data_IF_452133962412
#
_entry.id   IF_452133962412
#
_cell.length_a   1.000
_cell.length_b   1.000
_cell.length_c   1.000
_cell.angle_alpha   90.00
_cell.angle_beta   90.00
_cell.angle_gamma   90.00
#
_symmetry.space_group_name_H-M   'P 1'
#
loop_
_entity.id
_entity.type
_entity.pdbx_description
1 polymer ?
#
# COMPACT_ATOMS: atom_id res chain seq x y z
N UNK A 1 -51.61 15.73 24.81
CA UNK A 1 -50.32 15.03 25.52
C UNK A 1 -49.25 14.14 24.84
N UNK A 2 -47.97 15.24 25.13
CA UNK A 2 -47.22 14.76 24.49
C UNK A 2 -46.69 13.44 25.56
N UNK A 3 -46.58 11.80 25.29
CA UNK A 3 -45.77 10.98 26.07
C UNK A 3 -44.30 11.01 25.25
N UNK A 4 -43.98 11.51 26.71
CA UNK A 4 -42.11 10.91 27.06
C UNK A 4 -42.32 9.26 26.84
N UNK A 5 -41.24 9.11 26.85
CA UNK A 5 -40.40 8.04 26.77
C UNK A 5 -40.02 7.36 27.95
N UNK A 6 -40.57 6.06 28.59
CA UNK A 6 -40.49 5.93 29.63
C UNK A 6 -38.87 5.49 29.95
N UNK A 7 -38.41 5.12 31.21
CA UNK A 7 -37.06 5.40 31.51
C UNK A 7 -36.61 3.88 31.77
N UNK A 8 -37.64 3.10 31.60
CA UNK A 8 -37.64 1.70 31.27
C UNK A 8 -37.38 1.08 29.90
N UNK A 9 -38.18 2.02 29.04
CA UNK A 9 -37.95 1.30 27.66
C UNK A 9 -36.04 2.01 27.35
N UNK A 10 -35.81 3.08 27.51
CA UNK A 10 -34.40 4.18 27.71
C UNK A 10 -33.33 3.06 28.13
N UNK A 11 -33.72 2.61 28.17
CA UNK A 11 -32.02 1.55 29.45
C UNK A 11 -32.30 0.35 28.70
N UNK A 12 -33.46 -0.52 27.96
CA UNK A 12 -33.35 -1.77 27.23
C UNK A 12 -32.83 -1.45 26.71
N UNK A 13 -33.07 -0.01 25.26
CA UNK A 13 -32.55 0.24 23.97
C UNK A 13 -30.90 0.24 24.30
N UNK A 14 -30.62 1.08 25.23
CA UNK A 14 -29.11 0.89 25.67
C UNK A 14 -27.86 -0.37 25.96
N UNK A 15 -29.11 -0.83 26.71
CA UNK A 15 -28.35 -2.55 27.07
C UNK A 15 -28.33 -3.47 25.53
N UNK A 16 -29.48 -2.97 24.60
CA UNK A 16 -29.03 -4.12 23.12
C UNK A 16 -28.65 -3.42 22.51
N UNK A 17 -28.40 -1.69 22.32
CA UNK A 17 -27.10 -1.64 21.23
C UNK A 17 -25.73 -1.92 21.83
N UNK A 18 -25.69 -1.88 23.41
CA UNK A 18 -24.48 -2.45 24.05
C UNK A 18 -24.00 -3.44 23.73
N UNK A 19 -24.71 -4.24 23.55
CA UNK A 19 -24.82 -6.04 23.33
C UNK A 19 -24.18 -6.36 21.69
N UNK A 20 -25.43 -5.60 20.95
CA UNK A 20 -24.55 -5.52 19.49
C UNK A 20 -23.31 -5.13 19.19
N UNK A 21 -23.04 -3.79 19.77
CA UNK A 21 -22.22 -3.18 19.53
C UNK A 21 -20.85 -3.62 19.73
N UNK A 22 -20.61 -4.55 20.96
CA UNK A 22 -19.45 -5.62 21.51
C UNK A 22 -19.22 -6.32 20.30
N UNK A 23 -20.01 -6.79 19.89
CA UNK A 23 -19.71 -7.85 18.72
C UNK A 23 -19.61 -7.22 17.25
N UNK A 24 -19.90 -6.36 16.96
CA UNK A 24 -20.30 -5.39 15.68
C UNK A 24 -18.41 -5.13 14.93
N UNK A 25 -18.17 -4.22 16.22
CA UNK A 25 -17.15 -3.29 16.46
C UNK A 25 -15.96 -4.11 16.04
N UNK A 26 -15.76 -4.72 16.80
CA UNK A 26 -14.15 -6.18 16.34
C UNK A 26 -14.38 -6.63 15.25
N UNK A 27 -15.04 -6.74 14.56
CA UNK A 27 -15.52 -7.14 13.33
C UNK A 27 -15.56 -6.67 11.93
N UNK A 28 -15.83 -5.40 12.46
CA UNK A 28 -15.79 -4.12 11.20
C UNK A 28 -14.59 -3.46 11.28
N UNK A 29 -13.63 -3.51 12.36
CA UNK A 29 -12.39 -2.97 12.46
C UNK A 29 -11.02 -4.16 11.81
N UNK A 30 -12.18 -5.34 12.12
CA UNK A 30 -10.96 -6.55 11.18
C UNK A 30 -11.43 -6.11 9.60
N UNK A 31 -12.22 -6.49 9.08
CA UNK A 31 -12.92 -6.26 8.00
C UNK A 31 -12.34 -4.94 7.00
N UNK A 32 -12.14 -3.61 7.94
CA UNK A 32 -11.67 -2.71 7.85
C UNK A 32 -9.74 -2.78 6.98
N UNK A 33 -9.28 -3.31 8.31
CA UNK A 33 -8.28 -3.57 7.99
C UNK A 33 -7.92 -4.56 6.57
N UNK A 34 -8.50 -5.46 6.88
CA UNK A 34 -8.42 -6.83 5.75
C UNK A 34 -8.40 -5.99 4.31
N UNK A 35 -9.02 -5.17 4.33
CA UNK A 35 -9.79 -3.84 3.10
C UNK A 35 -8.97 -2.96 2.52
N UNK A 36 -8.13 -2.58 3.63
CA UNK A 36 -6.72 -1.49 3.51
C UNK A 36 -5.41 -2.54 2.91
N UNK A 37 -5.48 -3.64 3.65
CA UNK A 37 -4.08 -4.37 2.94
C UNK A 37 -4.60 -5.04 1.83
N UNK A 38 -5.57 -5.35 1.24
CA UNK A 38 -5.70 -5.64 -0.55
C UNK A 38 -5.50 -4.94 -1.17
N UNK A 39 -6.25 -3.54 -0.62
CA UNK A 39 -5.85 -2.42 -1.71
C UNK A 39 -4.71 -1.34 -1.47
N UNK A 40 -4.11 -1.89 -0.53
CA UNK A 40 -2.23 -1.39 -0.66
C UNK A 40 -1.69 -2.23 -1.35
N UNK A 41 -1.95 -3.55 -1.00
CA UNK A 41 -0.84 -4.59 -2.23
C UNK A 41 -1.73 -4.39 -3.70
N UNK A 42 -2.79 -4.47 -4.28
CA UNK A 42 -3.36 -4.21 -5.59
C UNK A 42 -2.55 -3.00 -6.19
N UNK A 43 -2.80 -2.09 -5.16
CA UNK A 43 -1.97 -0.69 -5.84
C UNK A 43 -0.29 -0.68 -6.17
N UNK A 44 -0.09 -1.25 -4.90
CA UNK A 44 1.90 -1.73 -5.28
C UNK A 44 1.81 -2.76 -6.77
N UNK A 45 1.16 -3.72 -6.81
CA UNK A 45 1.01 -4.59 -7.68
C UNK A 45 0.96 -3.97 -8.82
N UNK A 46 -0.31 -2.80 -8.85
CA UNK A 46 -0.42 -2.22 -10.16
C UNK A 46 0.94 -1.23 -10.45
N UNK A 47 1.48 -0.68 -9.64
CA UNK A 47 2.49 0.34 -10.17
C UNK A 47 3.83 -0.48 -10.57
N UNK A 48 3.78 -1.75 -10.07
CA UNK A 48 5.10 -2.51 -10.66
C UNK A 48 4.64 -3.09 -12.12
N UNK A 49 3.66 -3.10 -12.59
CA UNK A 49 3.24 -3.33 -14.13
C UNK A 49 3.46 -2.36 -14.58
N UNK A 50 2.28 -1.28 -14.04
CA UNK A 50 2.93 0.35 -15.29
C UNK A 50 4.10 0.58 -15.39
N UNK A 51 5.06 0.27 -14.47
CA UNK A 51 6.37 0.93 -14.45
C UNK A 51 7.13 -0.12 -15.52
N UNK A 52 6.76 -1.46 -15.25
CA UNK A 52 7.27 -2.60 -16.35
C UNK A 52 6.96 -2.36 -17.46
N UNK A 53 5.52 -2.11 -18.10
CA UNK A 53 5.04 -1.85 -19.59
C UNK A 53 5.34 -0.45 -19.99
N UNK A 54 5.50 0.51 -18.93
CA UNK A 54 6.24 1.43 -19.18
C UNK A 54 7.58 1.79 -20.17
N UNK A 55 8.44 0.76 -18.88
CA UNK A 55 9.83 0.60 -19.59
C UNK A 55 10.20 -0.08 -20.64
N UNK A 56 9.08 -1.30 -20.97
CA UNK A 56 8.91 -2.16 -22.40
C UNK A 56 8.78 -1.51 -23.54
N UNK A 57 7.46 -0.37 -22.88
CA UNK A 57 6.79 0.43 -24.12
C UNK A 57 8.31 1.54 -25.12
N UNK A 58 8.63 2.06 -23.64
CA UNK A 58 9.02 3.42 -24.33
C UNK A 58 10.77 2.92 -24.59
N UNK A 59 11.10 1.73 -24.31
CA UNK A 59 12.75 1.51 -23.92
C UNK A 59 13.40 3.02 -23.33
N UNK A 60 13.19 3.28 -21.98
CA UNK A 60 13.39 3.78 -21.38
C UNK A 60 12.75 3.83 -19.63
N UNK A 61 13.68 3.73 -18.28
CA UNK A 61 13.28 4.31 -16.95
C UNK A 61 13.32 5.80 -17.02
N UNK A 62 12.13 6.57 -16.92
CA UNK A 62 12.06 7.93 -16.24
C UNK A 62 13.03 7.82 -14.59
N UNK A 63 13.39 8.85 -14.44
CA UNK A 63 14.48 9.28 -12.70
C UNK A 63 12.70 9.43 -11.92
N UNK A 64 11.97 10.46 -12.66
CA UNK A 64 10.51 10.22 -12.28
C UNK A 64 10.01 9.08 -12.12
N UNK A 65 9.54 8.41 -11.71
CA UNK A 65 8.32 6.95 -11.55
C UNK A 65 7.46 7.56 -11.35
N UNK A 66 6.87 8.77 -10.95
CA UNK A 66 5.25 9.14 -11.61
C UNK A 66 5.03 9.33 -13.09
N UNK A 67 5.88 9.40 -13.72
CA UNK A 67 5.66 9.85 -15.30
C UNK A 67 5.43 8.60 -16.17
N UNK A 68 5.90 7.11 -15.27
CA UNK A 68 5.87 5.74 -15.43
C UNK A 68 4.52 5.14 -14.98
N UNK A 69 3.97 5.96 -13.80
CA UNK A 69 2.69 5.37 -12.91
C UNK A 69 1.77 6.05 -12.84
N UNK A 70 0.30 6.17 -13.18
CA UNK A 70 -0.86 6.96 -12.90
C UNK A 70 -0.96 6.75 -11.36
N UNK A 71 -0.95 5.36 -11.50
CA UNK A 71 -1.28 5.19 -10.06
C UNK A 71 -0.40 5.68 -9.17
N UNK A 72 1.09 5.79 -8.84
CA UNK A 72 2.03 6.62 -8.51
C UNK A 72 1.67 8.19 -8.23
N UNK A 73 1.66 8.81 -9.20
CA UNK A 73 0.92 10.27 -9.44
C UNK A 73 -0.35 10.72 -8.26
N UNK A 74 -1.93 9.11 -8.36
CA UNK A 74 -2.75 9.64 -7.64
C UNK A 74 -2.35 9.62 -6.49
N UNK A 75 -1.47 8.51 -5.77
CA UNK A 75 -0.91 8.20 -4.67
C UNK A 75 0.23 9.59 -4.02
N UNK A 76 0.75 10.53 -5.00
CA UNK A 76 1.47 11.37 -4.97
C UNK A 76 1.13 12.57 -4.63
N UNK A 77 -0.11 12.49 -5.06
CA UNK A 77 -1.49 13.39 -5.01
C UNK A 77 -1.62 13.25 -3.29
N UNK A 78 -2.46 12.17 -2.62
CA UNK A 78 -2.74 12.00 -1.36
C UNK A 78 -1.59 11.85 -0.40
N UNK A 79 -0.48 12.62 -0.71
CA UNK A 79 0.65 12.58 0.18
C UNK A 79 0.86 10.86 0.35
N UNK A 80 0.85 9.64 -0.12
CA UNK A 80 1.07 8.97 0.07
C UNK A 80 2.60 8.06 -0.09
N UNK A 81 2.91 8.45 -1.16
CA UNK A 81 4.12 8.39 -1.88
C UNK A 81 4.70 9.83 -2.01
N UNK A 82 6.06 9.44 -1.34
CA UNK A 82 7.39 10.52 -1.40
C UNK A 82 8.83 9.79 -2.57
N UNK A 83 8.46 10.56 -3.72
CA UNK A 83 9.37 10.26 -5.58
C UNK A 83 10.64 10.91 -4.71
N UNK A 84 11.98 10.07 -4.82
CA UNK A 84 13.57 10.27 -4.49
C UNK A 84 13.84 10.35 -6.40
N UNK A 85 13.89 11.48 -6.81
CA UNK A 85 14.40 11.17 -8.45
C UNK A 85 16.29 11.18 -8.94
N UNK A 86 17.08 11.37 -7.17
CA UNK A 86 18.35 11.28 -7.58
C UNK A 86 18.72 9.57 -7.24
N UNK A 87 17.65 8.97 -6.57
CA UNK A 87 17.42 7.04 -6.32
C UNK A 87 16.74 6.72 -7.18
N UNK A 88 15.82 7.21 -8.15
CA UNK A 88 14.83 6.42 -9.18
C UNK A 88 13.97 5.92 -8.21
N UNK A 89 13.83 6.30 -7.20
CA UNK A 89 12.82 5.37 -5.92
C UNK A 89 11.80 6.13 -5.36
N UNK A 90 10.79 5.20 -5.26
CA UNK A 90 9.35 5.67 -5.06
C UNK A 90 8.91 5.21 -3.21
N UNK A 91 8.83 5.65 -2.32
CA UNK A 91 8.73 5.61 -0.99
C UNK A 91 6.63 5.56 -0.87
N UNK A 92 6.33 4.15 -0.86
CA UNK A 92 5.13 4.14 -0.58
C UNK A 92 4.62 4.12 1.24
N UNK A 93 4.05 4.97 1.06
CA UNK A 93 3.44 5.92 2.93
C UNK A 93 2.18 4.59 2.85
N UNK A 94 2.20 3.61 3.81
CA UNK A 94 0.64 3.05 4.35
C UNK A 94 1.02 2.40 5.62
N UNK A 95 -0.21 3.16 6.59
CA UNK A 95 -0.15 3.34 7.70
C UNK A 95 0.21 5.10 8.22
N UNK A 96 0.82 4.66 9.10
CA UNK A 96 1.69 6.30 9.83
C UNK A 96 3.17 5.76 9.32
N UNK A 97 3.91 4.85 8.89
CA UNK A 97 5.30 4.62 8.25
C UNK A 97 5.28 5.34 6.69
N UNK A 98 6.06 6.39 7.19
CA UNK A 98 6.51 7.56 5.68
C UNK A 98 7.35 6.24 4.58
N UNK A 99 7.97 5.15 4.91
CA UNK A 99 8.60 4.26 3.66
C UNK A 99 8.42 2.98 3.96
N UNK A 100 6.79 2.37 3.99
CA UNK A 100 6.58 0.80 3.85
C UNK A 100 7.32 0.07 3.21
N UNK A 101 7.35 0.32 2.04
CA UNK A 101 7.65 0.10 0.30
C UNK A 101 8.08 0.80 0.09
N UNK A 102 9.48 0.71 -0.20
CA UNK A 102 10.39 1.73 -1.15
C UNK A 102 10.34 0.71 -2.89
N UNK A 103 10.17 1.45 -3.99
CA UNK A 103 10.39 0.43 -5.36
C UNK A 103 11.61 1.33 -5.60
N UNK A 104 12.33 1.04 -6.29
CA UNK A 104 13.33 1.27 -6.73
C UNK A 104 13.93 0.85 -8.16
N UNK A 105 14.52 1.65 -8.68
CA UNK A 105 15.09 1.51 -9.93
C UNK A 105 16.53 1.24 -9.92
N UNK A 106 17.38 0.19 -9.92
CA UNK A 106 18.96 -0.37 -9.90
C UNK A 106 18.88 -0.18 -11.00
N UNK A 107 19.57 1.30 -11.94
CA UNK A 107 20.26 0.83 -13.04
C UNK A 107 21.99 0.75 -13.17
N UNK A 108 22.01 -0.24 -12.51
CA UNK A 108 23.61 -0.71 -12.92
C UNK A 108 24.09 -1.25 -13.98
N UNK A 109 24.50 0.19 -14.79
CA UNK A 109 25.19 -0.09 -16.38
C UNK A 109 24.65 -0.66 -17.35
N UNK A 110 23.67 -1.85 -17.55
CA UNK A 110 23.16 -2.23 -18.52
C UNK A 110 21.92 -3.25 -18.45
N UNK A 111 22.00 -2.91 -17.21
CA UNK A 111 20.14 -3.88 -16.47
C UNK A 111 18.97 -2.98 -15.98
N UNK A 112 17.97 -2.79 -16.21
CA UNK A 112 17.65 -1.67 -15.68
C UNK A 112 16.60 -3.14 -14.66
N UNK A 113 16.54 -3.27 -13.09
CA UNK A 113 15.76 -4.41 -12.19
C UNK A 113 15.03 -3.02 -11.66
N UNK A 114 13.94 -3.13 -11.78
CA UNK A 114 12.93 -2.86 -10.51
C UNK A 114 13.00 -4.00 -9.26
N UNK A 115 13.18 -3.29 -8.25
CA UNK A 115 13.37 -3.84 -6.53
C UNK A 115 12.52 -3.45 -5.93
N UNK A 116 11.71 -4.56 -5.26
CA UNK A 116 11.37 -3.54 -3.99
C UNK A 116 12.09 -3.75 -2.50
N UNK A 117 11.67 -2.59 -1.85
CA UNK A 117 13.04 -2.60 -0.93
C UNK A 117 12.13 -2.65 0.66
N UNK A 118 12.19 -3.31 1.49
CA UNK A 118 11.15 -3.25 2.46
C UNK A 118 11.99 -2.01 3.50
N UNK A 119 11.36 -1.09 4.04
CA UNK A 119 12.23 -0.77 5.78
C UNK A 119 11.56 -1.64 6.50
N UNK A 120 12.75 -2.16 6.99
CA UNK A 120 12.44 -3.03 8.65
C UNK A 120 11.88 -3.02 9.58
N UNK A 121 12.27 -1.66 9.96
CA UNK A 121 11.94 -0.48 11.34
C UNK A 121 10.39 -0.08 11.21
N UNK A 122 9.42 -0.75 10.77
CA UNK A 122 7.99 -0.55 11.07
C UNK A 122 7.25 -0.66 11.75
N UNK A 123 6.18 -0.29 12.79
CA UNK A 123 5.81 -1.07 13.92
C UNK A 123 4.42 -0.76 13.63
N UNK A 124 4.43 -0.50 12.27
CA UNK A 124 2.82 -0.81 11.92
C UNK A 124 2.17 -2.01 11.41
N UNK A 125 1.00 -2.54 12.14
CA UNK A 125 0.94 -4.10 11.66
C UNK A 125 0.22 -3.95 10.90
N UNK A 126 -0.46 -3.04 10.07
CA UNK A 126 -0.75 -2.94 8.74
C UNK A 126 0.19 -2.96 7.68
N UNK A 127 1.37 -2.27 7.53
CA UNK A 127 2.73 -2.42 6.98
C UNK A 127 3.22 -3.92 6.68
N UNK A 128 3.57 -4.61 7.81
CA UNK A 128 4.30 -5.80 8.47
C UNK A 128 3.05 -6.96 7.26
N UNK A 129 1.74 -6.83 7.23
CA UNK A 129 1.04 -7.58 6.46
C UNK A 129 1.18 -7.61 5.28
N UNK A 130 1.08 -6.70 4.76
CA UNK A 130 1.25 -5.83 3.19
C UNK A 130 2.57 -6.31 2.41
N UNK A 131 4.29 -6.44 3.56
CA UNK A 131 5.04 -7.31 3.20
C UNK A 131 5.16 -8.36 3.18
N UNK A 132 3.95 -8.64 3.80
CA UNK A 132 4.19 -10.62 4.04
C UNK A 132 3.57 -11.27 2.65
N UNK A 133 2.58 -10.25 1.96
CA UNK A 133 1.70 -10.43 1.13
C UNK A 133 2.84 -10.45 -0.33
N UNK A 134 3.60 -9.42 -0.11
CA UNK A 134 4.29 -8.61 -1.88
C UNK A 134 5.92 -9.10 -0.83
N UNK A 135 6.13 -10.55 -1.73
CA UNK A 135 7.30 -11.16 -0.83
C UNK A 135 8.48 -10.71 -1.95
N UNK A 136 9.36 -10.00 -1.14
CA UNK A 136 10.80 -9.42 -2.08
C UNK A 136 11.34 -9.80 -2.72
N UNK A 137 11.26 -11.36 -2.84
CA UNK A 137 12.05 -12.58 -3.26
C UNK A 137 10.92 -12.63 -4.90
N UNK A 138 9.86 -12.09 -4.83
CA UNK A 138 9.33 -12.40 -6.40
C UNK A 138 9.58 -11.17 -6.99
N UNK A 139 9.99 -10.30 -6.73
CA UNK A 139 10.40 -8.99 -6.99
C UNK A 139 11.51 -8.26 -7.07
N UNK A 140 12.28 -8.79 -8.24
CA UNK A 140 13.21 -7.94 -9.38
C UNK A 140 12.48 -8.28 -10.39
N UNK A 141 11.76 -7.25 -11.04
CA UNK A 141 11.68 -7.25 -12.61
C UNK A 141 12.45 -7.07 -13.87
N UNK A 142 12.76 -7.51 -14.24
CA UNK A 142 13.93 -7.01 -15.72
C UNK A 142 13.24 -6.09 -16.24
N UNK A 143 13.35 -5.12 -16.64
CA UNK A 143 13.03 -3.69 -17.40
C UNK A 143 13.59 -3.81 -18.60
N UNK A 144 15.28 -4.17 -18.55
CA UNK A 144 15.88 -4.13 -19.53
C UNK A 144 17.22 -4.77 -19.30
N UNK A 145 17.61 -5.87 -20.13
CA UNK A 145 18.63 -6.77 -20.06
C UNK A 145 18.63 -8.28 -19.91
N UNK A 146 19.32 -8.68 -18.96
CA UNK A 146 19.07 -10.03 -18.44
C UNK A 146 19.12 -10.62 -16.91
N UNK A 147 18.30 -10.83 -15.63
CA UNK A 147 18.85 -11.43 -14.94
C UNK A 147 19.61 -12.42 -14.71
N UNK A 148 21.47 -12.36 -14.18
CA UNK A 148 21.69 -13.24 -14.04
C UNK A 148 22.07 -13.09 -12.36
N UNK A 149 21.56 -15.01 -11.75
CA UNK A 149 21.36 -15.20 -10.65
C UNK A 149 22.56 -15.96 -10.54
N UNK A 150 23.66 -15.52 -9.66
CA UNK A 150 24.84 -16.43 -9.09
C UNK A 150 24.06 -17.12 -7.59
#
# INVERSE_FOLDING_TARGET
>A
MKKAFTMVELIFVIVIIGILASVAIPRLSATRDDALIAKNSEYIMGIMNEISTYSTANGESKDDLSKMSSLLELLKSKNRVIIDTATKSAKVKIGEDIACITIDIDSSSTTDLLKTIFSVTTTDRICHKVQEFIKEKDYPLVLRGRLIKY
#
